data_IF_898021397878
#
_entry.id   IF_898021397878
#
_cell.length_a   1.000
_cell.length_b   1.000
_cell.length_c   1.000
_cell.angle_alpha   90.00
_cell.angle_beta   90.00
_cell.angle_gamma   90.00
#
_symmetry.space_group_name_H-M   'P 1'
#
loop_
_entity.id
_entity.type
_entity.pdbx_description
1 polymer ?
#
# COMPACT_ATOMS: atom_id res chain seq x y z
N UNK A 1 0.45 -20.11 12.62
CA UNK A 1 0.66 -18.78 11.49
C UNK A 1 1.21 -18.95 10.05
N UNK A 2 0.54 -18.35 9.47
CA UNK A 2 1.10 -18.04 7.79
C UNK A 2 0.19 -18.95 6.55
N UNK A 3 -1.41 -19.17 6.50
CA UNK A 3 -1.66 -19.59 5.60
C UNK A 3 -1.88 -18.52 4.52
N UNK A 4 -2.17 -17.11 4.86
CA UNK A 4 -3.14 -15.97 4.32
C UNK A 4 -2.43 -15.73 2.87
N UNK A 5 -0.63 -15.85 2.81
CA UNK A 5 0.11 -15.62 1.58
C UNK A 5 -0.01 -16.70 0.67
N UNK A 6 -0.12 -17.78 0.94
CA UNK A 6 0.05 -19.04 -0.17
C UNK A 6 -1.00 -18.92 -1.04
N UNK A 7 -1.81 -17.77 -1.03
CA UNK A 7 -2.83 -17.98 -2.13
C UNK A 7 -2.46 -17.33 -2.93
N UNK A 8 -0.92 -16.17 -3.13
CA UNK A 8 -0.35 -15.37 -3.61
C UNK A 8 0.82 -16.40 -3.82
N UNK A 9 0.53 -17.24 -4.44
CA UNK A 9 1.90 -18.18 -5.32
C UNK A 9 3.00 -17.74 -5.51
N UNK A 10 3.95 -17.40 -5.05
CA UNK A 10 5.27 -16.55 -4.58
C UNK A 10 5.74 -15.79 -6.18
N UNK A 11 5.60 -16.22 -7.42
CA UNK A 11 5.43 -15.21 -8.59
C UNK A 11 4.61 -14.38 -8.44
N UNK A 12 3.15 -14.40 -7.93
CA UNK A 12 2.59 -13.48 -7.84
C UNK A 12 3.21 -12.16 -6.81
N UNK A 13 3.66 -12.88 -5.71
CA UNK A 13 4.34 -12.08 -4.59
C UNK A 13 5.17 -11.12 -5.20
N UNK A 14 6.08 -11.56 -6.29
CA UNK A 14 7.39 -11.24 -7.04
C UNK A 14 7.06 -10.16 -7.67
N UNK A 15 5.96 -10.32 -8.69
CA UNK A 15 5.18 -9.76 -9.50
C UNK A 15 4.57 -7.84 -8.89
N UNK A 16 3.70 -7.70 -8.00
CA UNK A 16 3.55 -7.23 -6.58
C UNK A 16 4.31 -5.87 -6.25
N UNK A 17 6.08 -6.76 -6.04
CA UNK A 17 7.56 -5.99 -5.57
C UNK A 17 7.69 -5.25 -6.61
N UNK A 18 7.75 -5.49 -7.88
CA UNK A 18 8.57 -5.34 -9.29
C UNK A 18 7.73 -4.42 -9.80
N UNK A 19 6.06 -4.19 -9.56
CA UNK A 19 5.74 -3.11 -9.96
C UNK A 19 5.26 -1.65 -8.95
N UNK A 20 5.96 -2.62 -7.19
CA UNK A 20 6.08 -1.38 -7.00
C UNK A 20 7.33 -0.30 -7.50
N UNK A 21 8.12 -1.54 -7.05
CA UNK A 21 9.73 -0.65 -7.56
C UNK A 21 10.07 0.30 -8.60
N UNK A 22 8.96 -0.36 -10.04
CA UNK A 22 8.77 0.38 -11.34
C UNK A 22 7.96 1.71 -10.60
N UNK A 23 7.02 1.47 -10.23
CA UNK A 23 6.55 2.94 -9.36
C UNK A 23 7.20 3.86 -8.77
N UNK A 24 8.29 3.48 -7.72
CA UNK A 24 9.45 4.24 -7.36
C UNK A 24 10.51 4.97 -8.26
N UNK A 25 10.90 4.12 -8.71
CA UNK A 25 11.45 4.52 -9.88
C UNK A 25 11.22 5.86 -10.88
N UNK A 26 10.23 5.81 -11.65
CA UNK A 26 9.50 6.61 -12.14
C UNK A 26 9.08 7.82 -11.24
N UNK A 27 8.65 7.76 -10.25
CA UNK A 27 8.72 9.13 -8.89
C UNK A 27 10.17 9.53 -8.85
N UNK A 28 10.86 8.32 -8.76
CA UNK A 28 12.61 9.20 -8.89
C UNK A 28 13.03 10.36 -9.78
N UNK A 29 12.55 9.84 -11.53
CA UNK A 29 12.46 10.29 -12.26
C UNK A 29 11.98 11.62 -12.59
N UNK A 30 10.68 11.57 -12.42
CA UNK A 30 9.47 12.92 -12.13
C UNK A 30 9.90 13.88 -11.08
N UNK A 31 10.48 13.25 -9.83
CA UNK A 31 10.63 14.24 -9.25
C UNK A 31 11.69 15.73 -9.08
N UNK A 32 12.72 14.97 -10.07
CA UNK A 32 13.26 16.98 -10.35
C UNK A 32 12.82 18.11 -11.30
N UNK A 33 11.77 17.21 -12.32
CA UNK A 33 10.64 18.10 -12.48
C UNK A 33 9.86 19.27 -11.71
N UNK A 34 9.09 18.04 -11.05
CA UNK A 34 8.36 18.42 -10.26
C UNK A 34 9.25 19.49 -9.53
N UNK A 35 10.19 19.48 -8.24
CA UNK A 35 11.05 20.16 -7.97
C UNK A 35 11.99 21.57 -8.42
N UNK A 36 12.16 21.09 -9.92
CA UNK A 36 12.28 22.54 -10.81
C UNK A 36 11.43 23.44 -10.82
N UNK A 37 9.83 23.03 -11.33
CA UNK A 37 8.80 23.59 -11.32
C UNK A 37 8.17 24.47 -9.91
N UNK A 38 8.43 23.65 -8.61
CA UNK A 38 7.95 24.70 -7.39
C UNK A 38 9.05 25.46 -7.40
N UNK A 39 9.92 25.68 -7.68
CA UNK A 39 11.12 26.16 -7.32
C UNK A 39 10.63 27.69 -7.94
N UNK A 40 9.89 27.58 -9.12
CA UNK A 40 9.49 28.69 -9.94
C UNK A 40 8.70 29.55 -9.62
N UNK A 41 7.57 28.99 -8.82
CA UNK A 41 6.22 29.42 -7.71
C UNK A 41 6.49 30.31 -6.45
N UNK A 42 6.31 31.12 -6.28
CA UNK A 42 6.07 32.21 -5.31
C UNK A 42 5.78 31.00 -4.34
N UNK A 43 6.62 31.05 -3.19
CA UNK A 43 6.40 29.97 -2.07
C UNK A 43 7.15 29.04 -1.36
N UNK A 44 8.19 28.76 -2.75
CA UNK A 44 9.72 28.47 -2.99
C UNK A 44 8.99 26.59 -2.76
N UNK A 45 10.73 26.31 -1.76
CA UNK A 45 10.97 25.21 -1.24
C UNK A 45 9.31 24.58 -0.11
N UNK A 46 9.35 25.14 0.45
CA UNK A 46 7.95 25.20 2.20
C UNK A 46 7.15 24.30 1.40
N UNK A 47 5.87 24.98 0.57
CA UNK A 47 5.13 24.41 -0.47
C UNK A 47 4.89 22.90 -0.66
N UNK A 48 6.29 22.61 -1.26
CA UNK A 48 6.53 21.54 -1.59
C UNK A 48 6.61 20.22 -0.41
N UNK A 49 7.25 20.93 0.47
CA UNK A 49 7.33 20.06 1.53
C UNK A 49 5.89 19.79 2.46
N UNK A 50 5.61 21.15 2.46
CA UNK A 50 3.79 20.50 3.07
C UNK A 50 3.21 19.88 2.03
N UNK A 51 3.23 19.86 1.08
CA UNK A 51 2.26 18.72 0.11
C UNK A 51 2.79 17.24 0.22
N UNK A 52 4.34 17.15 0.82
CA UNK A 52 5.16 15.91 0.75
C UNK A 52 4.12 15.16 2.05
N UNK A 53 4.67 16.20 3.19
CA UNK A 53 3.90 15.71 4.47
C UNK A 53 2.50 15.32 4.39
N UNK A 54 1.84 15.79 3.59
CA UNK A 54 0.28 15.89 3.73
C UNK A 54 -0.01 14.62 3.23
N UNK A 55 0.81 14.66 1.78
CA UNK A 55 0.92 13.01 1.10
C UNK A 55 0.90 11.79 1.73
N UNK A 56 2.02 11.84 2.45
CA UNK A 56 2.91 10.79 3.75
C UNK A 56 1.60 10.46 4.96
N UNK A 57 0.97 11.63 5.66
CA UNK A 57 0.33 11.23 6.28
C UNK A 57 -1.01 10.60 5.84
N UNK A 58 -1.58 11.19 4.41
CA UNK A 58 -2.80 10.35 3.81
C UNK A 58 -2.20 8.96 3.58
N UNK A 59 -1.21 8.46 2.85
CA UNK A 59 -1.01 6.94 2.90
C UNK A 59 -0.72 6.19 4.13
N UNK A 60 -0.20 6.96 5.13
CA UNK A 60 0.11 6.49 6.84
C UNK A 60 -1.53 5.86 6.93
N UNK A 61 -2.64 7.09 7.09
CA UNK A 61 -3.74 6.88 7.05
C UNK A 61 -4.49 5.78 6.59
N UNK A 62 -4.08 5.99 5.25
CA UNK A 62 -5.15 4.70 4.24
C UNK A 62 -4.43 3.19 4.79
N UNK A 63 -3.48 3.10 4.88
CA UNK A 63 -2.33 1.96 5.90
C UNK A 63 -3.09 1.40 6.72
N UNK A 64 -3.21 2.72 7.93
CA UNK A 64 -3.85 1.92 8.92
C UNK A 64 -5.38 1.36 8.81
N UNK A 65 -6.00 2.18 7.90
CA UNK A 65 -7.79 1.90 7.84
C UNK A 65 -7.21 0.49 7.00
N UNK A 66 -6.42 0.24 5.72
CA UNK A 66 -6.34 -1.26 5.38
C UNK A 66 -6.19 -1.99 6.06
N UNK A 67 -5.63 -1.68 7.16
CA UNK A 67 -4.94 -3.11 8.04
C UNK A 67 -6.03 -3.12 8.93
N UNK A 68 -7.07 -2.31 9.49
CA UNK A 68 -7.86 -2.57 10.65
C UNK A 68 -9.02 -3.62 9.27
N UNK A 69 -9.31 -2.74 8.65
CA UNK A 69 -10.28 -2.97 8.01
C UNK A 69 -9.83 -4.89 7.31
N UNK A 70 -8.48 -5.18 6.87
CA UNK A 70 -8.05 -6.42 6.49
C UNK A 70 -8.26 -7.40 8.22
N UNK A 71 -7.98 -6.78 9.12
CA UNK A 71 -8.63 -7.27 10.57
C UNK A 71 -9.34 -7.91 11.38
N UNK A 72 -10.78 -7.12 10.69
CA UNK A 72 -11.92 -7.19 10.79
C UNK A 72 -12.45 -8.31 9.93
N UNK A 73 -12.12 -8.53 8.47
CA UNK A 73 -11.96 -9.45 7.60
C UNK A 73 -11.85 -10.52 7.72
N UNK A 74 -10.86 -10.31 8.64
CA UNK A 74 -10.03 -11.98 9.46
C UNK A 74 -9.82 -12.89 10.27
N UNK A 75 -11.34 -11.52 11.23
CA UNK A 75 -11.75 -11.94 12.17
C UNK A 75 -13.06 -12.89 11.87
N UNK A 76 -14.15 -12.67 11.09
CA UNK A 76 -14.92 -13.26 10.31
C UNK A 76 -14.44 -14.40 9.70
N UNK A 77 -13.41 -15.18 8.95
CA UNK A 77 -12.82 -16.49 8.26
C UNK A 77 -12.31 -17.08 9.44
N UNK A 78 -12.18 -16.49 10.24
CA UNK A 78 -11.80 -17.67 11.84
C UNK A 78 -12.99 -18.45 12.30
N UNK A 79 -14.45 -17.84 12.08
CA UNK A 79 -15.10 -18.52 13.15
C UNK A 79 -16.25 -19.28 12.13
N UNK A 80 -15.14 -19.68 10.58
CA UNK A 80 -16.30 -20.76 9.62
C UNK A 80 -15.43 -21.95 9.52
N UNK A 81 -14.86 -22.25 10.51
CA UNK A 81 -13.74 -23.85 10.27
C UNK A 81 -15.13 -25.01 10.51
N UNK A 82 -16.00 -24.90 11.34
CA UNK A 82 -16.62 -26.25 11.78
C UNK A 82 -17.60 -26.97 10.90
N UNK A 83 -17.95 -25.63 9.84
CA UNK A 83 -19.30 -25.92 9.14
C UNK A 83 -18.69 -26.77 7.33
N UNK A 84 -17.52 -26.43 6.91
CA UNK A 84 -17.00 -26.75 5.65
C UNK A 84 -16.21 -28.36 5.95
N UNK A 85 -15.98 -28.69 7.15
CA UNK A 85 -15.65 -29.76 7.30
C UNK A 85 -16.66 -30.83 7.15
N UNK A 86 -17.68 -30.54 7.65
CA UNK A 86 -19.21 -31.33 7.88
C UNK A 86 -19.80 -31.47 6.94
N UNK A 87 -19.64 -30.65 5.52
CA UNK A 87 -19.88 -30.92 4.53
C UNK A 87 -19.42 -31.71 3.34
N UNK A 88 -18.12 -31.82 3.61
CA UNK A 88 -16.74 -32.85 2.72
C UNK A 88 -16.87 -33.93 3.64
N UNK A 89 -16.99 -34.56 4.57
CA UNK A 89 -16.76 -35.54 5.28
C UNK A 89 -18.16 -36.57 4.71
#
# INVERSE_FOLDING_TARGET
MGAAFCFFSGSAAAGGIAFINSLGNLGAFVGPFVIGYLRSQPGGFSTGLYALAIMGLAATVMLIFLLRLLRLLRQTRSKQPDVLVFVVT
#
